data_IF_105285456172
#
_entry.id   IF_105285456172
#
_cell.length_a   1.000
_cell.length_b   1.000
_cell.length_c   1.000
_cell.angle_alpha   90.00
_cell.angle_beta   90.00
_cell.angle_gamma   90.00
#
_symmetry.space_group_name_H-M   'P 1'
#
loop_
_entity.id
_entity.type
_entity.pdbx_description
1 polymer ?
#
# COMPACT_ATOMS: atom_id res chain seq x y z
N UNK A 1 22.04 12.07 -6.46
CA UNK A 1 20.84 11.74 -5.43
C UNK A 1 20.23 10.65 -5.50
N UNK A 2 20.22 9.50 -4.14
CA UNK A 2 19.75 8.37 -3.98
C UNK A 2 18.51 8.34 -4.18
N UNK A 3 17.98 8.19 -5.62
CA UNK A 3 16.67 7.87 -5.79
C UNK A 3 16.10 7.20 -4.90
N UNK A 4 15.42 7.55 -3.89
CA UNK A 4 14.68 6.65 -3.14
C UNK A 4 13.47 5.95 -4.05
N UNK A 5 13.18 4.60 -3.87
CA UNK A 5 12.54 3.79 -4.46
C UNK A 5 10.81 4.17 -3.93
N UNK A 6 10.34 4.59 -4.86
CA UNK A 6 8.92 4.87 -4.90
C UNK A 6 7.89 4.32 -4.23
N UNK A 7 8.63 2.90 -4.14
CA UNK A 7 7.25 1.61 -3.66
C UNK A 7 8.32 1.32 -2.38
N UNK A 8 8.53 1.37 -1.10
CA UNK A 8 8.64 0.65 0.09
C UNK A 8 8.17 -1.14 -0.22
N UNK A 9 8.53 -1.56 0.00
CA UNK A 9 8.22 -3.22 0.46
C UNK A 9 8.74 -3.18 1.87
N UNK A 10 7.89 -3.59 2.61
CA UNK A 10 8.21 -3.60 4.22
C UNK A 10 8.06 -4.92 4.70
N UNK A 11 6.98 -5.96 3.29
CA UNK A 11 6.67 -7.45 3.61
C UNK A 11 7.56 -8.07 2.37
N UNK A 12 8.34 -9.06 3.12
CA UNK A 12 8.71 -10.11 1.72
C UNK A 12 7.89 -11.31 2.21
N UNK A 13 6.70 -10.64 1.82
CA UNK A 13 5.58 -12.27 1.76
C UNK A 13 4.84 -12.06 0.70
N UNK A 14 5.24 -12.16 -0.80
CA UNK A 14 4.54 -11.72 -1.53
C UNK A 14 3.65 -13.21 -1.79
N UNK A 15 2.81 -13.48 -2.65
CA UNK A 15 1.87 -14.51 -3.24
C UNK A 15 2.80 -15.63 -2.79
N UNK A 16 3.93 -15.77 -3.87
CA UNK A 16 5.22 -16.71 -4.08
C UNK A 16 5.56 -17.76 -3.29
N UNK A 17 6.26 -16.29 -2.60
CA UNK A 17 6.33 -17.07 -1.10
C UNK A 17 5.83 -17.44 -0.17
N UNK A 18 4.23 -17.06 0.07
CA UNK A 18 3.45 -17.07 0.73
C UNK A 18 2.68 -18.93 0.44
N UNK A 19 2.89 -18.79 -0.70
CA UNK A 19 2.72 -20.26 -1.17
C UNK A 19 3.75 -21.41 -1.21
N UNK A 20 4.67 -20.78 -1.43
CA UNK A 20 6.36 -21.99 -0.91
C UNK A 20 6.11 -22.29 0.58
N UNK A 21 6.36 -21.56 1.19
CA UNK A 21 5.80 -21.60 2.67
C UNK A 21 4.83 -22.74 3.42
N UNK A 22 3.60 -22.44 2.58
CA UNK A 22 2.47 -23.14 2.98
C UNK A 22 2.61 -24.55 2.31
N UNK A 23 3.43 -24.71 1.40
CA UNK A 23 3.32 -26.46 0.72
C UNK A 23 4.35 -26.61 1.76
N UNK A 24 5.63 -26.04 2.28
CA UNK A 24 6.06 -26.70 3.06
C UNK A 24 5.17 -26.59 4.57
N UNK A 25 4.65 -26.06 4.91
CA UNK A 25 4.02 -26.53 5.94
C UNK A 25 3.66 -27.23 5.93
N UNK A 26 2.67 -27.90 4.69
CA UNK A 26 1.84 -29.01 4.37
C UNK A 26 2.63 -30.19 5.07
N UNK A 27 3.61 -30.26 3.85
CA UNK A 27 4.69 -31.36 3.78
C UNK A 27 4.90 -31.94 5.50
N UNK A 28 5.26 -30.75 6.15
CA UNK A 28 5.86 -31.15 7.43
C UNK A 28 4.40 -31.54 8.22
N UNK A 29 3.33 -31.14 8.21
CA UNK A 29 1.87 -31.64 9.01
C UNK A 29 1.78 -32.85 8.22
N UNK A 30 1.64 -33.38 7.10
CA UNK A 30 0.98 -34.40 6.64
C UNK A 30 1.78 -34.48 5.14
N UNK A 31 2.54 -35.21 5.38
CA UNK A 31 3.47 -35.95 4.43
C UNK A 31 3.15 -36.81 3.87
N UNK A 32 1.75 -37.52 3.98
CA UNK A 32 1.20 -38.33 3.06
C UNK A 32 0.76 -37.85 1.92
N UNK A 33 0.74 -36.12 2.20
CA UNK A 33 0.45 -35.79 0.60
C UNK A 33 1.12 -35.37 -0.30
N UNK A 34 1.36 -35.76 -1.29
CA UNK A 34 2.30 -35.67 -2.16
C UNK A 34 1.68 -35.28 -3.86
N UNK A 35 0.92 -35.03 -3.95
CA UNK A 35 0.10 -34.26 -4.83
C UNK A 35 0.25 -32.78 -4.94
N UNK A 36 0.89 -32.34 -5.23
CA UNK A 36 1.26 -30.60 -5.57
C UNK A 36 0.20 -30.57 -7.11
N UNK A 37 -0.26 -30.77 -8.03
CA UNK A 37 -0.76 -30.35 -9.08
C UNK A 37 -1.90 -28.95 -9.01
N UNK A 38 -1.94 -28.69 -10.14
CA UNK A 38 -2.92 -27.27 -9.90
C UNK A 38 -4.81 -28.14 -10.09
N UNK A 39 -4.64 -29.29 -10.18
CA UNK A 39 -5.76 -29.80 -10.36
C UNK A 39 -6.62 -30.66 -9.17
N UNK A 40 -5.24 -30.29 -8.18
CA UNK A 40 -5.34 -31.13 -6.44
C UNK A 40 -6.17 -29.92 -5.64
N UNK A 41 -7.64 -29.82 -5.35
CA UNK A 41 -8.09 -29.63 -4.59
C UNK A 41 -7.55 -28.76 -3.47
N UNK A 42 -6.80 -29.69 -3.10
CA UNK A 42 -5.85 -28.84 -1.50
C UNK A 42 -4.92 -27.88 -1.97
N UNK A 43 -4.04 -28.12 -3.72
CA UNK A 43 -3.08 -27.05 -3.84
C UNK A 43 -4.24 -25.53 -4.40
N UNK A 44 -5.33 -26.23 -4.75
CA UNK A 44 -6.07 -24.57 -5.06
C UNK A 44 -6.43 -24.21 -3.82
N UNK A 45 -6.74 -24.62 -2.62
CA UNK A 45 -7.03 -23.92 -1.41
C UNK A 45 -5.64 -23.02 -1.28
N UNK A 46 -4.25 -23.63 -0.77
CA UNK A 46 -3.21 -23.19 -0.59
C UNK A 46 -2.65 -21.87 -1.63
N UNK A 47 -3.51 -21.88 -2.87
CA UNK A 47 -3.01 -21.01 -3.73
C UNK A 47 -4.38 -19.46 -3.39
N UNK A 48 -5.29 -20.15 -2.67
CA UNK A 48 -5.72 -19.31 -2.61
C UNK A 48 -5.90 -18.43 -1.23
N UNK A 49 -5.45 -19.27 0.14
CA UNK A 49 -4.68 -18.79 0.85
C UNK A 49 -3.36 -17.81 0.49
N UNK A 50 -2.46 -18.05 0.02
CA UNK A 50 -1.77 -17.21 -0.45
C UNK A 50 -2.00 -16.16 -1.37
N UNK A 51 -2.80 -16.29 -2.39
CA UNK A 51 -3.45 -14.96 -3.05
C UNK A 51 -4.03 -13.78 -2.13
N UNK A 52 -4.57 -14.55 -1.08
CA UNK A 52 -5.18 -13.38 0.28
C UNK A 52 -4.42 -12.81 1.17
N UNK A 53 -3.38 -13.64 1.60
CA UNK A 53 -1.93 -13.37 2.29
C UNK A 53 -1.42 -11.80 1.16
N UNK A 54 -0.98 -12.71 0.10
CA UNK A 54 -0.30 -11.31 -0.87
C UNK A 54 -1.19 -10.25 -1.15
N UNK A 55 -2.66 -10.02 -1.04
CA UNK A 55 -3.42 -8.77 -1.36
C UNK A 55 -3.40 -8.12 0.29
N UNK A 56 -3.62 -9.35 1.27
CA UNK A 56 -3.15 -8.56 2.99
C UNK A 56 -1.99 -7.47 2.99
N UNK A 57 -0.74 -8.10 2.40
CA UNK A 57 0.39 -7.66 3.13
C UNK A 57 0.59 -6.18 1.91
N UNK A 58 0.11 -6.41 0.45
CA UNK A 58 0.07 -4.87 -0.20
C UNK A 58 -0.74 -4.74 0.70
N UNK A 59 -1.64 -4.74 0.94
CA UNK A 59 -1.72 -3.51 1.73
C UNK A 59 -1.53 -2.91 3.14
N UNK A 60 -0.57 -3.90 3.93
CA UNK A 60 -0.20 -3.16 4.82
C UNK A 60 1.59 -2.29 4.33
N UNK A 61 1.96 -2.83 3.22
CA UNK A 61 2.59 -1.96 2.85
C UNK A 61 2.43 -0.68 2.05
N UNK A 62 1.03 -0.47 1.45
CA UNK A 62 0.60 0.90 1.00
C UNK A 62 0.41 1.17 2.56
N UNK A 63 -0.45 1.18 3.39
CA UNK A 63 -0.46 1.70 4.86
C UNK A 63 0.86 2.11 5.05
N UNK A 64 2.03 1.18 5.51
CA UNK A 64 3.11 1.53 5.96
C UNK A 64 3.74 2.76 5.19
N UNK A 65 3.58 2.82 3.73
CA UNK A 65 4.01 4.12 2.56
C UNK A 65 3.24 5.15 2.67
N UNK A 66 2.02 5.10 3.61
CA UNK A 66 1.17 6.20 3.85
C UNK A 66 1.28 6.61 5.15
N UNK A 67 1.99 6.07 5.94
CA UNK A 67 2.24 6.76 7.09
C UNK A 67 3.87 7.53 7.56
N UNK A 68 4.85 7.74 6.08
CA UNK A 68 5.50 8.17 6.17
C UNK A 68 5.47 9.65 5.50
N UNK A 69 6.11 10.95 5.89
CA UNK A 69 5.92 11.81 4.95
C UNK A 69 6.55 11.91 3.59
N UNK A 70 8.22 11.03 3.29
CA UNK A 70 8.56 11.46 2.48
C UNK A 70 7.65 10.08 1.25
N UNK A 71 6.85 9.14 1.45
CA UNK A 71 6.44 8.28 0.72
C UNK A 71 4.56 8.37 0.57
N UNK A 72 3.91 9.34 1.65
CA UNK A 72 2.92 9.46 1.66
C UNK A 72 2.46 10.12 0.43
N UNK A 73 1.53 9.28 -0.57
CA UNK A 73 0.49 9.92 -1.80
C UNK A 73 -0.56 10.54 -1.82
N UNK A 74 -1.57 9.97 -0.83
CA UNK A 74 -2.88 10.27 -0.53
C UNK A 74 -2.95 12.16 0.18
N UNK A 75 -3.50 12.82 -0.63
CA UNK A 75 -3.68 14.50 -0.46
C UNK A 75 -4.22 13.88 1.26
N UNK A 76 -4.79 13.18 1.40
CA UNK A 76 -5.79 12.92 3.33
C UNK A 76 -4.68 12.62 3.84
N UNK A 77 -3.85 11.64 3.89
CA UNK A 77 -2.85 11.19 4.55
C UNK A 77 -1.36 12.29 4.82
N UNK A 78 -1.75 12.84 3.84
CA UNK A 78 -0.89 14.15 4.16
C UNK A 78 -1.16 15.26 4.75
N UNK A 79 -1.82 15.44 4.78
CA UNK A 79 -3.45 16.48 5.56
C UNK A 79 -3.08 15.87 6.92
N UNK A 80 -3.04 14.55 7.35
CA UNK A 80 -3.21 13.78 8.42
C UNK A 80 -1.44 14.09 9.30
N UNK A 81 -0.87 13.84 8.78
CA UNK A 81 0.81 14.22 9.12
C UNK A 81 0.84 15.08 9.29
N UNK A 82 0.70 16.50 8.60
CA UNK A 82 0.65 17.80 8.90
C UNK A 82 0.00 18.40 10.56
N UNK A 83 -0.97 17.83 10.24
CA UNK A 83 -1.70 17.76 11.78
C UNK A 83 -0.61 17.94 12.71
N UNK A 84 -0.04 16.32 12.66
CA UNK A 84 1.27 15.98 14.11
C UNK A 84 1.84 16.88 14.38
N UNK A 85 2.15 17.28 13.51
CA UNK A 85 2.89 19.27 13.54
C UNK A 85 2.24 20.47 13.94
N UNK A 86 1.05 20.31 14.66
CA UNK A 86 0.07 21.63 14.54
C UNK A 86 -0.03 22.13 13.20
N UNK A 87 0.05 21.99 12.06
CA UNK A 87 0.11 22.70 10.88
C UNK A 87 -1.44 22.93 10.17
N UNK A 88 -1.45 23.85 9.70
CA UNK A 88 -2.95 23.70 9.00
C UNK A 88 -2.66 24.58 7.69
N UNK A 89 -2.31 23.38 6.40
CA UNK A 89 -2.26 23.84 5.24
C UNK A 89 -3.79 24.97 4.60
N UNK A 90 -3.15 26.08 4.21
CA UNK A 90 -4.13 26.61 4.02
C UNK A 90 -5.02 26.81 2.67
N UNK A 91 -6.40 26.18 2.30
CA UNK A 91 -6.72 25.55 1.09
C UNK A 91 -6.60 27.01 -0.26
N UNK A 92 -6.72 26.12 -1.19
CA UNK A 92 -6.50 27.22 -2.73
C UNK A 92 -7.76 28.04 -2.47
N UNK A 93 -6.87 29.72 -2.79
CA UNK A 93 -8.13 30.94 -2.33
C UNK A 93 -9.01 31.33 -3.88
N UNK A 94 -9.78 31.80 -4.29
CA UNK A 94 -10.26 32.63 -5.39
C UNK A 94 -9.19 33.62 -5.76
N UNK A 95 -8.72 34.04 -6.46
CA UNK A 95 -7.92 35.13 -6.53
C UNK A 95 -8.77 36.65 -6.81
N UNK A 96 -8.59 37.65 -6.16
CA UNK A 96 -8.79 38.62 -5.96
C UNK A 96 -7.58 39.56 -6.29
N UNK A 97 -8.63 40.89 -7.25
CA UNK A 97 -8.47 41.75 -7.51
C UNK A 97 -8.65 43.43 -7.40
N UNK A 98 -8.58 44.28 -7.01
CA UNK A 98 -9.24 45.44 -6.58
C UNK A 98 -8.96 46.48 -7.93
N UNK A 99 -10.16 46.87 -8.24
CA UNK A 99 -10.40 47.23 -9.47
C UNK A 99 -10.62 49.17 -9.67
N UNK A 100 -9.82 49.72 -9.66
CA UNK A 100 -10.36 51.40 -9.60
C UNK A 100 -11.08 51.97 -10.66
N UNK A 101 -12.27 52.13 -11.04
CA UNK A 101 -12.75 52.56 -11.95
C UNK A 101 -12.61 54.02 -11.81
N UNK A 102 -11.79 54.94 -12.80
CA UNK A 102 -11.89 56.12 -13.07
C UNK A 102 -12.93 56.73 -14.16
N UNK A 103 -13.81 57.38 -13.58
CA UNK A 103 -14.67 58.15 -14.80
C UNK A 103 -13.77 59.48 -15.08
N UNK A 104 -14.05 59.53 -16.20
CA UNK A 104 -13.43 60.71 -17.28
C UNK A 104 -14.35 61.87 -17.33
N UNK A 105 -13.98 62.65 -16.18
CA UNK A 105 -14.81 64.08 -16.55
C UNK A 105 -15.18 65.03 -18.07
#
# INVERSE_FOLDING_TARGET
MPILPTKLDYTDKDEASLRLRLQKLVKSVYPAWTDYSTANFGNILIELFAHVGGISTFYMDQQAGESRWSTAQLRKNILALVKLINYQPRTATSSRCDVTLTLAA
#
